data_IF_131696922380
#
_entry.id   IF_131696922380
#
_cell.length_a   1.000
_cell.length_b   1.000
_cell.length_c   1.000
_cell.angle_alpha   90.00
_cell.angle_beta   90.00
_cell.angle_gamma   90.00
#
_symmetry.space_group_name_H-M   'P 1'
#
loop_
_entity.id
_entity.type
_entity.pdbx_description
1 polymer ?
#
# COMPACT_ATOMS: atom_id res chain seq x y z
N UNK A 1 9.91 -13.77 8.38
CA UNK A 1 11.14 -12.98 7.35
C UNK A 1 11.16 -13.70 6.36
N UNK A 2 12.02 -15.37 6.64
CA UNK A 2 12.45 -16.17 5.06
C UNK A 2 11.75 -16.07 4.09
N UNK A 3 10.13 -15.75 4.11
CA UNK A 3 9.48 -15.62 2.69
C UNK A 3 9.89 -14.10 2.53
N UNK A 4 10.28 -12.99 2.65
CA UNK A 4 10.38 -12.01 2.82
C UNK A 4 11.54 -11.66 2.08
N UNK A 5 12.08 -12.53 2.61
CA UNK A 5 14.00 -12.81 1.75
C UNK A 5 14.13 -13.39 0.60
N UNK A 6 13.08 -14.03 0.57
CA UNK A 6 13.16 -15.75 -0.98
C UNK A 6 12.94 -14.61 -1.96
N UNK A 7 12.52 -13.85 -2.43
CA UNK A 7 12.87 -12.61 -3.71
C UNK A 7 13.33 -12.03 -3.97
N UNK A 8 14.32 -11.48 -2.98
CA UNK A 8 15.83 -10.19 -2.68
C UNK A 8 16.37 -11.56 -3.10
N UNK A 9 16.96 -12.99 -3.16
CA UNK A 9 17.58 -13.98 -3.06
C UNK A 9 17.71 -13.97 -4.24
N UNK A 10 16.19 -14.50 -5.09
CA UNK A 10 16.49 -15.10 -6.33
C UNK A 10 16.17 -14.34 -7.10
N UNK A 11 15.91 -12.64 -6.91
CA UNK A 11 15.75 -11.83 -8.34
C UNK A 11 16.60 -10.28 -7.99
N UNK A 12 17.36 -10.74 -7.07
CA UNK A 12 18.22 -9.63 -6.30
C UNK A 12 17.52 -7.99 -6.47
N UNK A 13 16.36 -7.73 -5.93
CA UNK A 13 15.42 -6.80 -6.03
C UNK A 13 16.05 -5.82 -5.13
N UNK A 14 16.10 -4.52 -5.33
CA UNK A 14 16.49 -3.18 -4.47
C UNK A 14 15.68 -3.26 -3.25
N UNK A 15 14.72 -3.45 -2.51
CA UNK A 15 13.37 -3.30 -1.66
C UNK A 15 13.35 -4.48 -1.33
N UNK A 16 13.39 -5.21 -0.16
CA UNK A 16 11.56 -5.53 0.54
C UNK A 16 10.55 -5.62 0.67
N UNK A 17 9.02 -5.77 0.54
CA UNK A 17 8.77 -5.71 1.57
C UNK A 17 8.28 -6.55 2.37
N UNK A 18 8.15 -6.20 3.83
CA UNK A 18 7.76 -6.98 4.62
C UNK A 18 6.68 -8.04 4.47
N UNK A 19 6.65 -9.46 4.79
CA UNK A 19 5.58 -10.11 4.47
C UNK A 19 4.44 -10.19 5.53
N UNK A 20 3.21 -9.52 5.39
CA UNK A 20 2.38 -9.22 6.38
C UNK A 20 0.26 -9.26 5.62
N UNK A 21 -0.03 -8.35 6.77
CA UNK A 21 -1.41 -8.05 6.19
C UNK A 21 -1.82 -6.49 6.68
N UNK A 22 -2.60 -6.05 5.60
CA UNK A 22 -2.87 -4.49 5.94
C UNK A 22 -3.95 -4.52 7.25
N UNK A 23 -4.75 -5.91 7.30
CA UNK A 23 -5.74 -5.90 8.52
C UNK A 23 -5.29 -6.42 9.74
N UNK A 24 -3.18 -6.48 9.58
CA UNK A 24 -3.05 -6.03 11.38
C UNK A 24 -3.50 -5.35 11.95
N UNK A 25 -3.73 -4.08 11.30
CA UNK A 25 -4.18 -2.60 12.29
C UNK A 25 -5.29 -3.05 12.87
N UNK A 26 -6.61 -3.52 12.50
CA UNK A 26 -7.81 -4.19 12.50
C UNK A 26 -8.07 -5.23 13.71
N UNK A 27 -6.62 -6.23 13.46
CA UNK A 27 -6.46 -7.10 14.47
C UNK A 27 -5.82 -6.69 15.71
N UNK A 28 -5.19 -5.14 15.76
CA UNK A 28 -4.50 -5.21 16.90
C UNK A 28 -5.40 -4.29 17.43
N UNK A 29 -6.57 -3.78 17.23
CA UNK A 29 -7.77 -2.71 17.34
C UNK A 29 -8.69 -3.49 17.77
N UNK A 30 -9.20 -4.75 18.27
CA UNK A 30 -9.33 -6.32 18.54
C UNK A 30 -10.57 -6.64 17.45
N UNK A 31 -10.57 -6.11 16.33
CA UNK A 31 -11.19 -7.37 15.35
C UNK A 31 -10.75 -8.13 14.71
N UNK A 32 -11.50 -9.62 14.97
CA UNK A 32 -10.84 -10.80 14.57
C UNK A 32 -10.65 -10.89 13.00
N UNK A 33 -9.83 -11.24 12.34
CA UNK A 33 -9.62 -11.73 11.04
C UNK A 33 -9.56 -13.01 10.91
N UNK A 34 -10.80 -13.67 9.88
CA UNK A 34 -11.17 -15.44 9.33
C UNK A 34 -11.14 -15.00 8.12
N UNK A 35 -10.15 -16.48 7.53
CA UNK A 35 -9.73 -16.29 5.96
C UNK A 35 -11.45 -17.04 5.94
N UNK A 36 -12.36 -17.08 4.87
CA UNK A 36 -13.13 -17.66 4.02
C UNK A 36 -12.75 -18.07 2.93
N UNK A 37 -13.06 -19.23 2.45
CA UNK A 37 -12.13 -20.25 0.96
C UNK A 37 -13.22 -18.84 -0.37
N UNK A 38 -12.90 -18.85 -1.10
CA UNK A 38 -13.25 -17.67 -2.05
C UNK A 38 -13.47 -16.67 -1.74
N UNK A 39 -13.56 -15.85 -0.73
CA UNK A 39 -14.14 -14.64 -0.58
C UNK A 39 -12.40 -14.12 0.14
N UNK A 40 -11.50 -14.92 0.89
CA UNK A 40 -10.57 -14.25 1.42
C UNK A 40 -10.33 -13.66 3.01
N UNK A 41 -9.72 -12.84 3.18
CA UNK A 41 -10.12 -12.23 4.82
C UNK A 41 -10.94 -11.13 5.01
N UNK A 42 -12.05 -12.00 6.00
CA UNK A 42 -12.84 -11.12 6.16
C UNK A 42 -12.91 -10.96 8.12
N UNK A 43 -13.26 -9.71 8.10
CA UNK A 43 -13.59 -9.03 9.57
C UNK A 43 -14.94 -9.52 10.81
N UNK A 44 -14.25 -9.63 11.89
CA UNK A 44 -15.70 -10.17 12.73
C UNK A 44 -16.74 -8.89 12.63
N UNK A 45 -17.58 -8.68 13.49
CA UNK A 45 -18.36 -7.70 13.41
C UNK A 45 -17.75 -6.46 14.14
N UNK A 46 -17.92 -5.44 13.52
CA UNK A 46 -17.50 -4.44 13.66
C UNK A 46 -17.93 -3.96 15.38
N UNK A 47 -17.26 -3.49 16.44
CA UNK A 47 -17.76 -2.91 17.59
C UNK A 47 -16.96 -1.67 17.67
N UNK A 48 -17.68 -0.48 17.56
CA UNK A 48 -16.65 0.59 17.45
C UNK A 48 -16.74 1.24 18.88
N UNK A 49 -17.38 0.87 20.05
CA UNK A 49 -17.42 1.31 21.05
C UNK A 49 -16.26 0.48 22.00
N UNK A 50 -16.10 -0.36 21.55
CA UNK A 50 -14.67 -1.80 21.70
C UNK A 50 -13.41 -1.18 21.35
N UNK A 51 -13.71 -0.59 20.38
CA UNK A 51 -12.30 -0.27 19.35
C UNK A 51 -11.65 1.08 20.12
N UNK A 52 -12.63 2.12 20.37
CA UNK A 52 -12.46 3.26 20.84
C UNK A 52 -11.76 3.04 22.31
N UNK A 53 -11.95 1.56 23.22
CA UNK A 53 -11.33 1.65 24.15
C UNK A 53 -10.08 1.19 24.61
N UNK A 54 -9.59 0.73 23.25
CA UNK A 54 -8.91 -0.25 23.10
C UNK A 54 -6.95 1.16 23.41
N UNK A 55 -6.04 0.44 24.29
CA UNK A 55 -5.09 1.18 24.45
C UNK A 55 -3.79 1.35 23.75
N UNK A 56 -2.72 1.63 23.49
CA UNK A 56 -1.96 1.42 22.57
C UNK A 56 -1.01 0.61 23.38
N UNK A 57 -0.59 -0.05 24.62
CA UNK A 57 -0.28 -1.22 25.02
C UNK A 57 -0.48 -2.23 24.30
N UNK A 58 -1.90 -2.55 24.59
CA UNK A 58 -2.66 -3.63 24.34
C UNK A 58 -2.67 -3.59 22.28
N UNK A 59 -2.55 -2.89 21.73
CA UNK A 59 -2.59 -2.77 20.46
C UNK A 59 -0.92 -2.99 20.18
N UNK A 60 -0.17 -2.36 20.47
CA UNK A 60 1.53 -2.75 20.34
C UNK A 60 2.18 -4.61 20.37
N UNK A 61 1.69 -4.94 21.95
CA UNK A 61 1.59 -6.06 22.05
C UNK A 61 1.04 -6.87 21.18
N UNK A 62 -0.21 -6.99 20.57
CA UNK A 62 -0.96 -7.78 19.79
C UNK A 62 0.00 -8.02 18.64
N UNK A 63 0.38 -6.58 18.63
CA UNK A 63 1.44 -6.32 16.85
C UNK A 63 2.87 -6.89 16.74
N UNK A 64 3.01 -7.25 18.18
CA UNK A 64 4.50 -7.65 18.62
C UNK A 64 5.25 -8.55 17.37
N UNK A 65 4.38 -9.36 17.28
CA UNK A 65 5.14 -10.39 15.93
C UNK A 65 5.36 -9.86 14.41
N UNK A 66 4.65 -8.58 14.51
CA UNK A 66 5.02 -8.34 13.48
C UNK A 66 6.28 -7.07 13.07
N UNK A 67 6.29 -6.51 14.51
CA UNK A 67 7.33 -5.91 14.89
C UNK A 67 8.48 -6.58 14.46
N UNK A 68 8.58 -7.99 15.30
CA UNK A 68 9.46 -8.90 15.62
C UNK A 68 10.20 -9.52 13.90
N UNK A 69 8.96 -9.52 13.30
CA UNK A 69 9.31 -10.06 11.63
C UNK A 69 10.34 -9.18 10.82
N UNK A 70 9.65 -7.88 10.64
CA UNK A 70 11.00 -7.38 10.62
C UNK A 70 11.93 -6.54 10.73
N UNK A 71 12.30 -6.65 12.21
CA UNK A 71 14.08 -6.40 13.08
C UNK A 71 14.89 -7.60 12.85
N UNK A 72 13.59 -9.25 12.67
CA UNK A 72 14.27 -10.25 11.81
C UNK A 72 14.87 -10.41 10.52
N UNK A 73 14.08 -9.62 9.52
CA UNK A 73 14.25 -9.42 8.13
C UNK A 73 15.26 -8.36 7.74
N UNK A 74 15.36 -7.56 8.94
CA UNK A 74 16.44 -6.21 8.75
C UNK A 74 17.70 -6.81 9.01
N UNK A 75 17.74 -7.49 9.86
CA UNK A 75 19.27 -7.96 10.47
C UNK A 75 19.22 -9.18 9.10
N UNK A 76 18.58 -9.53 8.53
CA UNK A 76 19.01 -10.65 7.15
C UNK A 76 19.00 -9.87 5.99
N UNK A 77 18.98 -8.90 5.60
CA UNK A 77 18.89 -8.19 4.97
C UNK A 77 20.10 -7.58 4.18
N UNK A 78 20.93 -7.64 2.58
CA UNK A 78 22.17 -6.81 3.03
C UNK A 78 21.90 -5.47 3.05
N UNK A 79 22.95 -4.29 3.27
CA UNK A 79 23.12 -3.09 3.88
C UNK A 79 22.41 -2.38 2.73
N UNK A 80 22.73 -2.51 1.37
CA UNK A 80 22.31 -2.06 -0.08
C UNK A 80 20.90 -1.89 -0.31
N UNK A 81 20.01 -2.96 0.55
CA UNK A 81 18.77 -2.92 -0.06
C UNK A 81 17.51 -2.53 1.08
N UNK A 82 16.62 -1.95 0.45
CA UNK A 82 15.58 -1.24 1.45
C UNK A 82 14.76 -2.43 2.21
N UNK A 83 13.70 -2.15 3.36
CA UNK A 83 12.79 -3.01 3.87
C UNK A 83 11.74 -1.93 4.13
N UNK A 84 11.09 -2.44 3.00
CA UNK A 84 9.27 -1.37 3.08
C UNK A 84 8.53 -2.21 4.14
N UNK A 85 8.47 -1.56 5.22
CA UNK A 85 6.91 -1.75 6.05
C UNK A 85 5.66 -0.98 4.89
N UNK A 86 4.91 -1.05 5.53
CA UNK A 86 3.59 -0.56 5.10
C UNK A 86 2.33 -1.07 5.93
N UNK A 87 1.24 0.05 5.90
CA UNK A 87 -0.22 -0.54 6.15
C UNK A 87 -1.49 -0.38 5.31
N UNK A 88 -2.76 -0.38 5.31
CA UNK A 88 -3.34 0.03 4.87
C UNK A 88 -4.01 1.15 5.02
N UNK A 89 -4.39 2.33 4.22
CA UNK A 89 -4.81 3.27 3.95
C UNK A 89 -6.58 3.47 5.55
N UNK A 90 -6.85 4.31 5.44
CA UNK A 90 -8.38 4.61 6.83
C UNK A 90 -9.26 3.92 5.81
N UNK A 91 -9.68 4.47 4.30
CA UNK A 91 -10.47 4.55 3.75
C UNK A 91 -10.48 2.64 3.52
N UNK A 92 -9.12 2.00 2.99
CA UNK A 92 -8.87 0.93 2.40
C UNK A 92 -9.89 -0.03 3.96
N UNK A 93 -8.85 0.67 4.97
CA UNK A 93 -9.20 -0.44 6.46
C UNK A 93 -10.66 -0.08 6.50
N UNK A 94 -11.82 1.03 6.50
CA UNK A 94 -13.04 1.08 6.49
C UNK A 94 -13.85 -0.19 5.74
N UNK A 95 -13.22 -0.28 4.77
CA UNK A 95 -14.47 -1.92 3.64
C UNK A 95 -13.91 -2.08 3.81
N UNK A 96 -12.84 -3.07 4.93
CA UNK A 96 -12.83 -4.50 5.49
C UNK A 96 -13.61 -4.19 7.00
N UNK A 97 -13.12 -3.02 8.12
CA UNK A 97 -13.69 -3.23 9.05
C UNK A 97 -15.08 -3.34 9.12
N UNK A 98 -15.84 -2.25 8.17
CA UNK A 98 -17.46 -2.71 8.12
C UNK A 98 -18.08 -3.47 7.21
N UNK A 99 -17.18 -4.35 6.71
CA UNK A 99 -17.61 -5.15 5.81
C UNK A 99 -18.62 -4.93 4.56
N UNK A 100 -17.90 -4.09 3.60
CA UNK A 100 -18.50 -3.30 2.70
C UNK A 100 -18.40 -4.02 1.67
N UNK A 101 -17.87 -5.21 1.21
CA UNK A 101 -17.57 -5.84 0.26
C UNK A 101 -18.57 -7.54 0.08
N UNK A 102 -19.29 -7.53 -0.99
CA UNK A 102 -19.71 -8.60 -1.18
C UNK A 102 -18.75 -10.12 -1.28
N UNK A 103 -19.55 -11.09 -1.72
CA UNK A 103 -19.24 -12.41 -2.24
C UNK A 103 -18.29 -12.26 -3.73
N UNK A 104 -18.61 -10.93 -4.79
CA UNK A 104 -18.17 -11.01 -5.94
C UNK A 104 -17.20 -9.37 -5.90
N UNK A 105 -16.78 -9.34 -4.80
CA UNK A 105 -15.76 -8.13 -4.29
C UNK A 105 -16.20 -6.85 -5.03
N UNK A 106 -17.51 -6.57 -4.87
CA UNK A 106 -18.20 -5.21 -5.48
C UNK A 106 -18.12 -4.63 -3.91
N UNK A 107 -18.23 -3.34 -4.17
CA UNK A 107 -18.66 -2.62 -2.75
C UNK A 107 -20.09 -2.15 -2.69
N UNK A 108 -20.75 -2.25 -1.55
CA UNK A 108 -21.50 -1.77 -1.29
C UNK A 108 -21.73 -0.32 -0.01
N UNK A 109 -21.13 0.11 -0.97
CA UNK A 109 -21.26 2.01 -0.34
C UNK A 109 -22.39 2.09 0.58
N UNK A 110 -23.68 1.84 0.07
CA UNK A 110 -25.00 2.87 0.69
C UNK A 110 -25.06 1.97 2.12
N UNK A 111 -24.31 0.86 2.38
CA UNK A 111 -24.37 0.51 4.26
C UNK A 111 -23.28 1.21 4.79
N UNK A 112 -22.68 2.32 4.21
CA UNK A 112 -21.56 3.21 5.36
C UNK A 112 -22.15 4.64 5.54
N UNK A 113 -22.52 5.23 6.24
CA UNK A 113 -23.06 6.34 6.77
C UNK A 113 -21.46 7.02 7.26
N UNK A 114 -21.24 8.16 6.01
CA UNK A 114 -20.26 9.32 6.13
C UNK A 114 -20.58 10.19 6.77
N UNK A 115 -21.40 10.48 7.29
CA UNK A 115 -22.01 11.55 8.67
C UNK A 115 -22.30 10.90 9.67
N UNK A 116 -22.14 9.74 10.21
CA UNK A 116 -22.46 9.41 11.41
C UNK A 116 -20.68 9.94 12.40
N UNK A 117 -21.04 10.55 13.57
CA UNK A 117 -20.22 11.03 14.48
C UNK A 117 -19.51 9.53 15.02
N UNK A 118 -19.85 8.57 15.38
CA UNK A 118 -19.28 7.46 15.68
C UNK A 118 -17.84 6.52 14.29
N UNK A 119 -18.63 7.24 13.19
CA UNK A 119 -17.74 7.16 12.04
C UNK A 119 -16.48 8.06 12.30
N UNK A 120 -16.68 9.18 12.30
CA UNK A 120 -15.45 9.71 12.63
C UNK A 120 -14.45 9.91 13.51
N UNK A 121 -15.11 9.47 14.69
CA UNK A 121 -14.41 9.10 16.00
C UNK A 121 -13.21 7.70 15.80
N UNK A 122 -13.94 6.50 15.15
CA UNK A 122 -13.16 5.88 14.93
C UNK A 122 -12.41 6.28 13.54
N UNK A 123 -12.46 7.40 12.75
CA UNK A 123 -11.21 7.33 11.52
C UNK A 123 -10.11 8.00 12.42
N UNK A 124 -10.35 8.74 13.30
CA UNK A 124 -9.45 9.62 14.30
C UNK A 124 -8.58 8.62 14.84
N UNK A 125 -9.35 7.00 15.84
CA UNK A 125 -9.28 6.37 16.40
C UNK A 125 -7.73 5.95 15.33
N UNK A 126 -8.64 5.75 14.54
CA UNK A 126 -7.68 4.76 13.31
C UNK A 126 -6.43 4.89 12.65
N UNK A 127 -6.26 6.11 12.30
CA UNK A 127 -5.20 7.48 12.07
C UNK A 127 -3.94 7.43 12.78
N UNK A 128 -4.84 7.47 14.37
CA UNK A 128 -4.16 7.55 15.63
C UNK A 128 -2.92 6.27 15.74
N UNK A 129 -3.80 5.02 15.91
CA UNK A 129 -3.21 3.88 15.79
C UNK A 129 -2.32 3.21 14.27
N UNK A 130 -2.64 3.59 12.95
CA UNK A 130 -1.50 3.16 12.31
C UNK A 130 -0.19 4.42 12.38
N UNK A 131 -0.61 5.56 12.73
CA UNK A 131 0.68 6.09 13.09
C UNK A 131 1.31 5.27 13.94
N UNK A 132 1.16 5.12 15.22
CA UNK A 132 1.67 3.78 16.21
C UNK A 132 2.64 3.05 15.22
N UNK A 133 1.74 2.16 14.58
CA UNK A 133 2.10 0.99 14.08
C UNK A 133 2.60 1.03 13.18
N UNK A 134 2.70 2.11 12.41
CA UNK A 134 3.65 2.94 11.43
C UNK A 134 5.49 2.73 12.35
N UNK A 135 5.33 4.32 13.79
CA UNK A 135 6.57 4.27 14.16
C UNK A 135 6.87 2.67 14.71
N UNK A 136 6.18 2.04 15.21
CA UNK A 136 6.94 0.64 15.42
C UNK A 136 7.93 -0.51 14.14
N UNK A 137 6.93 0.08 13.29
CA UNK A 137 7.57 -0.87 12.00
C UNK A 137 8.72 -0.10 11.82
N UNK A 138 9.15 1.43 11.60
CA UNK A 138 10.23 2.22 11.43
C UNK A 138 11.24 2.18 12.83
N UNK A 139 10.98 1.75 13.92
CA UNK A 139 11.71 1.28 14.99
C UNK A 139 12.17 0.06 15.02
N UNK A 140 11.35 -0.70 14.72
CA UNK A 140 12.01 -2.28 14.41
C UNK A 140 13.02 -2.40 12.87
N UNK A 141 12.83 -1.42 11.77
CA UNK A 141 13.77 -1.46 11.16
C UNK A 141 13.36 -1.32 9.47
N UNK A 142 12.30 -1.08 9.68
CA UNK A 142 11.85 -0.37 7.96
C UNK A 142 12.05 0.83 8.01
N UNK A 143 12.43 0.90 6.65
CA UNK A 143 13.32 2.03 5.56
C UNK A 143 12.49 2.93 5.36
N UNK A 144 11.03 2.95 4.93
CA UNK A 144 10.30 3.23 4.14
C UNK A 144 9.18 2.67 4.12
N UNK A 145 7.70 3.76 4.17
CA UNK A 145 6.56 3.25 4.54
C UNK A 145 5.91 3.28 2.94
N UNK A 146 4.84 2.09 2.90
CA UNK A 146 4.17 2.14 1.61
C UNK A 146 2.62 1.93 2.62
N UNK A 147 1.65 3.05 1.86
CA UNK A 147 0.25 2.86 2.18
C UNK A 147 -1.03 3.21 0.65
N UNK A 148 -1.18 1.62 1.57
CA UNK A 148 -1.87 1.26 0.35
C UNK A 148 -3.59 1.33 0.66
N UNK A 149 -3.94 2.56 -0.21
CA UNK A 149 -5.59 3.10 -0.35
C UNK A 149 -6.16 2.06 -1.73
N UNK A 150 -6.37 0.91 -1.52
CA UNK A 150 -6.70 -0.33 -2.89
C UNK A 150 -8.15 0.19 -3.24
N UNK A 151 -9.00 1.18 -2.46
CA UNK A 151 -10.25 1.05 -2.30
C UNK A 151 -10.67 2.14 -2.85
N UNK A 152 -9.76 3.71 -2.67
CA UNK A 152 -9.88 5.03 -3.27
C UNK A 152 -10.78 5.43 -4.21
N UNK A 153 -10.75 4.74 -5.40
CA UNK A 153 -11.39 4.65 -6.76
C UNK A 153 -12.93 4.35 -6.42
N UNK A 154 -13.12 3.92 -5.40
CA UNK A 154 -14.87 3.62 -5.08
C UNK A 154 -15.68 4.24 -4.06
N UNK A 155 -14.53 5.68 -3.41
CA UNK A 155 -15.11 6.86 -2.98
C UNK A 155 -15.91 7.29 -3.64
N UNK A 156 -17.15 7.57 -3.28
CA UNK A 156 -17.69 9.01 -4.22
C UNK A 156 -16.82 10.56 -3.92
N UNK A 157 -16.94 11.31 -5.09
CA UNK A 157 -16.37 12.35 -5.15
C UNK A 157 -16.25 13.60 -4.05
N UNK A 158 -17.59 14.02 -3.52
CA UNK A 158 -17.48 14.05 -2.36
C UNK A 158 -17.45 13.81 -1.54
N UNK A 159 -17.18 12.52 -1.12
CA UNK A 159 -16.13 11.83 0.38
C UNK A 159 -14.68 11.95 0.10
N UNK A 160 -14.17 11.59 -1.13
CA UNK A 160 -12.46 11.62 -1.55
C UNK A 160 -11.83 12.11 -0.51
N UNK A 161 -12.27 13.21 -0.53
CA UNK A 161 -11.20 14.53 0.36
C UNK A 161 -11.23 14.28 1.79
N UNK A 162 -12.55 13.85 2.33
CA UNK A 162 -12.67 13.51 3.61
C UNK A 162 -12.22 12.03 4.45
N UNK A 163 -12.03 10.76 3.09
CA UNK A 163 -11.95 9.76 3.74
C UNK A 163 -10.49 9.19 3.15
N UNK A 164 -10.15 9.80 1.98
CA UNK A 164 -9.09 9.61 1.18
C UNK A 164 -7.80 10.35 1.95
N UNK A 165 -8.08 11.80 0.96
CA UNK A 165 -6.71 12.48 1.18
C UNK A 165 -6.41 13.23 2.36
N UNK A 166 -7.20 14.23 3.07
CA UNK A 166 -7.11 14.72 4.80
C UNK A 166 -6.52 13.19 5.68
N UNK A 167 -7.15 11.55 5.60
CA UNK A 167 -6.33 10.50 6.53
C UNK A 167 -5.22 10.20 6.07
N UNK A 168 -4.69 10.55 4.55
CA UNK A 168 -3.67 9.71 4.33
C UNK A 168 -2.43 11.49 4.39
N UNK A 169 -3.42 12.71 4.48
CA UNK A 169 -2.36 13.67 4.83
C UNK A 169 -1.58 13.66 6.35
N UNK A 170 -2.87 13.51 7.17
CA UNK A 170 -2.16 12.89 8.52
C UNK A 170 -1.07 12.17 8.67
N UNK A 171 -1.53 10.81 7.89
CA UNK A 171 -0.55 9.93 7.65
C UNK A 171 0.95 10.20 7.99
N UNK A 172 1.31 11.17 6.28
CA UNK A 172 1.96 11.41 5.63
C UNK A 172 2.95 12.45 6.55
N UNK A 173 1.94 13.22 6.98
CA UNK A 173 2.78 14.70 8.05
C UNK A 173 3.36 13.38 9.37
N UNK A 174 2.58 12.41 9.88
CA UNK A 174 3.21 11.98 10.78
C UNK A 174 4.79 11.08 10.56
N UNK A 175 4.79 10.61 9.50
CA UNK A 175 6.04 9.72 9.06
C UNK A 175 6.70 11.06 8.79
N UNK A 176 6.87 12.47 7.93
CA UNK A 176 8.36 13.21 8.06
C UNK A 176 8.16 13.63 9.38
N UNK A 177 7.26 13.71 10.56
CA UNK A 177 7.80 13.62 11.81
C UNK A 177 8.75 13.11 12.42
N UNK A 178 8.91 12.13 11.72
CA UNK A 178 9.99 10.97 12.20
C UNK A 178 10.66 10.32 11.76
N UNK A 179 10.76 11.25 10.22
CA UNK A 179 11.77 11.05 9.18
C UNK A 179 11.84 9.72 8.47
N UNK A 180 10.79 9.20 8.11
CA UNK A 180 10.14 8.04 7.72
C UNK A 180 9.81 8.29 6.62
N UNK A 181 10.36 8.02 4.95
CA UNK A 181 9.88 8.29 3.60
C UNK A 181 8.49 7.88 3.40
N UNK A 182 7.74 7.97 2.20
CA UNK A 182 6.44 7.61 2.24
C UNK A 182 6.28 7.03 1.28
N UNK A 183 5.65 6.28 0.51
CA UNK A 183 4.70 5.43 -1.03
C UNK A 183 3.34 5.53 -0.63
N UNK A 184 2.63 6.27 -0.90
CA UNK A 184 1.49 6.36 -1.26
C UNK A 184 1.02 5.52 -2.26
N UNK A 185 -0.47 4.74 -2.33
CA UNK A 185 -0.73 4.11 -3.36
C UNK A 185 -2.71 4.40 -3.13
N UNK A 186 -3.12 5.14 -4.16
CA UNK A 186 -4.64 5.47 -3.83
C UNK A 186 -4.74 5.12 -5.18
N UNK A 187 -5.57 4.02 -4.87
CA UNK A 187 -5.35 3.27 -6.51
C UNK A 187 -6.49 3.14 -6.95
N UNK A 188 -6.56 3.86 -8.25
CA UNK A 188 -8.27 4.24 -9.27
C UNK A 188 -8.41 5.26 -9.23
N UNK A 189 -7.66 6.19 -8.70
CA UNK A 189 -8.47 7.92 -8.47
C UNK A 189 -7.86 8.37 -9.81
N UNK A 190 -7.18 7.69 -11.06
CA UNK A 190 -7.29 8.85 -12.07
C UNK A 190 -6.38 9.43 -12.18
N UNK A 191 -7.46 11.18 -13.13
CA UNK A 191 -6.63 12.69 -13.15
C UNK A 191 -6.21 12.62 -11.53
N UNK A 192 -7.28 12.32 -10.63
CA UNK A 192 -7.15 13.03 -9.21
C UNK A 192 -6.03 12.62 -8.53
N UNK A 193 -5.00 11.94 -9.30
CA UNK A 193 -3.37 11.70 -8.49
C UNK A 193 -3.02 13.23 -8.48
N UNK A 194 -3.15 14.24 -9.49
CA UNK A 194 -2.61 15.42 -9.29
C UNK A 194 -3.20 16.05 -7.88
N UNK A 195 -4.40 16.18 -7.43
CA UNK A 195 -5.30 16.63 -6.61
C UNK A 195 -4.46 16.15 -5.15
N UNK A 196 -4.65 14.50 -5.16
CA UNK A 196 -3.93 13.80 -4.06
C UNK A 196 -2.57 14.11 -4.25
N UNK A 197 -1.73 14.49 -4.73
CA UNK A 197 -0.54 15.07 -4.76
C UNK A 197 0.19 16.25 -4.08
N UNK A 198 -1.24 17.19 -4.47
CA UNK A 198 -1.15 18.28 -3.61
C UNK A 198 -1.29 18.63 -2.76
N UNK A 199 -2.09 17.99 -2.36
CA UNK A 199 -2.40 17.70 -0.79
C UNK A 199 -2.18 16.95 0.19
N UNK A 200 -1.51 16.09 -0.10
CA UNK A 200 -1.22 14.37 0.56
C UNK A 200 0.62 15.02 0.52
N UNK A 201 0.99 15.32 -0.40
CA UNK A 201 2.43 15.30 -0.44
C UNK A 201 3.61 14.24 0.26
N UNK A 202 3.31 13.37 -0.98
CA UNK A 202 4.10 11.89 -0.55
C UNK A 202 5.33 11.94 -0.75
N UNK A 203 6.32 11.35 -0.54
CA UNK A 203 7.80 11.82 -0.90
C UNK A 203 7.93 10.47 -2.19
N UNK A 204 6.62 9.47 -2.18
CA UNK A 204 6.33 8.69 -3.79
C UNK A 204 4.88 8.45 -3.81
N UNK A 205 4.85 8.47 -5.39
CA UNK A 205 3.76 8.54 -5.42
C UNK A 205 3.32 6.94 -6.49
N UNK A 206 2.68 5.75 -5.72
CA UNK A 206 2.96 4.80 -6.62
C UNK A 206 1.45 4.47 -7.81
N UNK A 207 1.75 4.75 -8.92
CA UNK A 207 0.72 4.94 -9.85
C UNK A 207 -0.20 3.09 -10.22
N UNK A 208 -1.31 3.11 -10.62
CA UNK A 208 -1.53 1.78 -11.47
C UNK A 208 -1.60 2.01 -13.15
N UNK A 209 -2.10 0.76 -13.55
CA UNK A 209 -1.86 0.50 -15.04
C UNK A 209 -2.88 1.05 -15.67
N UNK A 210 -4.04 1.92 -15.16
CA UNK A 210 -5.17 3.15 -16.05
C UNK A 210 -4.44 4.16 -15.66
N UNK A 211 -3.46 4.53 -15.60
CA UNK A 211 -2.53 6.03 -15.48
C UNK A 211 -1.78 5.77 -16.76
N UNK A 212 -2.14 6.92 -17.82
CA UNK A 212 -1.18 6.77 -18.85
C UNK A 212 0.13 7.83 -18.58
N UNK A 213 1.65 6.74 -18.42
CA UNK A 213 3.02 7.13 -17.85
C UNK A 213 2.83 8.78 -18.32
N UNK A 214 2.90 9.16 -19.45
CA UNK A 214 3.11 10.59 -20.32
C UNK A 214 2.62 11.35 -19.65
N UNK A 215 1.34 11.34 -19.25
CA UNK A 215 0.35 12.01 -18.67
C UNK A 215 1.06 12.15 -16.81
N UNK A 216 1.19 11.06 -16.42
CA UNK A 216 1.97 10.84 -15.10
C UNK A 216 3.54 11.63 -15.23
N UNK A 217 4.03 11.40 -16.04
CA UNK A 217 4.84 12.68 -16.28
C UNK A 217 5.22 13.99 -16.43
N UNK A 218 4.22 14.76 -17.04
CA UNK A 218 3.56 16.18 -17.21
C UNK A 218 3.09 16.52 -16.06
N UNK A 219 2.17 16.12 -15.28
CA UNK A 219 1.53 16.45 -14.33
C UNK A 219 1.25 15.97 -12.76
N UNK A 220 2.78 15.21 -12.70
CA UNK A 220 3.30 14.77 -11.36
C UNK A 220 4.22 14.80 -10.99
N UNK A 221 5.45 15.68 -11.29
CA UNK A 221 6.19 16.77 -11.20
C UNK A 221 7.34 16.82 -10.28
N UNK A 222 6.37 17.11 -9.34
CA UNK A 222 7.25 17.20 -7.60
C UNK A 222 7.12 15.99 -6.66
N UNK A 223 7.12 14.98 -7.11
CA UNK A 223 7.09 13.63 -6.89
C UNK A 223 7.76 12.60 -7.25
N UNK A 224 8.50 11.39 -6.45
CA UNK A 224 8.97 10.38 -7.09
C UNK A 224 7.90 9.61 -7.71
N UNK A 225 7.87 8.79 -8.57
CA UNK A 225 6.91 7.96 -8.92
C UNK A 225 7.04 6.47 -8.95
N UNK A 226 6.31 5.90 -8.65
CA UNK A 226 6.39 4.08 -8.18
C UNK A 226 5.16 3.52 -9.38
N UNK A 227 5.90 2.44 -10.48
CA UNK A 227 4.61 1.53 -10.51
C UNK A 227 4.22 1.57 -11.67
N UNK A 228 3.35 1.10 -12.14
CA UNK A 228 2.24 1.91 -13.53
C UNK A 228 2.23 0.18 -14.72
N UNK A 229 2.85 -0.76 -14.40
CA UNK A 229 3.20 -1.78 -15.91
C UNK A 229 1.62 -2.74 -15.27
N UNK A 230 1.09 -3.08 -16.40
CA UNK A 230 0.18 -3.70 -16.04
C UNK A 230 0.18 -5.47 -15.59
N UNK A 231 0.34 -6.02 -14.94
CA UNK A 231 0.96 -7.21 -14.31
C UNK A 231 0.20 -8.30 -15.17
N UNK A 232 -1.09 -8.37 -15.80
CA UNK A 232 -1.42 -9.08 -16.54
C UNK A 232 -0.42 -9.04 -18.06
N UNK A 233 0.33 -8.17 -18.47
CA UNK A 233 1.14 -8.45 -19.66
C UNK A 233 2.43 -9.71 -19.46
N UNK A 234 2.33 -9.85 -17.77
CA UNK A 234 3.19 -10.79 -17.61
C UNK A 234 2.67 -12.01 -17.49
N UNK A 235 1.23 -12.33 -18.64
CA UNK A 235 0.86 -13.27 -18.39
C UNK A 235 0.98 -14.05 -19.71
N UNK A 236 0.73 -12.89 -20.79
CA UNK A 236 0.37 -13.00 -22.04
C UNK A 236 1.47 -12.98 -23.09
N UNK A 237 1.76 -11.76 -23.37
CA UNK A 237 2.44 -11.19 -24.72
C UNK A 237 4.14 -11.48 -24.26
N UNK A 238 4.93 -11.77 -24.55
CA UNK A 238 6.34 -11.40 -24.04
C UNK A 238 7.00 -10.22 -24.88
N UNK A 239 6.65 -9.98 -26.06
CA UNK A 239 6.85 -8.70 -27.23
C UNK A 239 6.14 -7.63 -26.50
N UNK A 240 4.73 -7.42 -26.52
CA UNK A 240 3.95 -6.35 -25.99
C UNK A 240 4.37 -6.10 -24.36
N UNK A 241 5.07 -6.99 -23.34
CA UNK A 241 5.12 -6.72 -22.01
C UNK A 241 6.70 -6.17 -21.99
N UNK A 242 7.63 -6.39 -22.85
CA UNK A 242 8.82 -5.95 -23.05
C UNK A 242 8.83 -4.43 -24.02
N UNK A 243 8.02 -4.65 -24.77
CA UNK A 243 8.01 -2.83 -25.39
C UNK A 243 7.37 -1.90 -24.42
N UNK A 244 6.12 -2.58 -23.62
CA UNK A 244 5.84 -1.53 -22.45
C UNK A 244 6.87 -0.96 -20.91
N UNK A 245 7.44 -2.17 -20.89
CA UNK A 245 8.77 -1.99 -20.06
C UNK A 245 9.94 -1.13 -20.12
N UNK A 246 9.99 -0.61 -21.78
CA UNK A 246 11.03 -0.20 -22.51
C UNK A 246 10.09 1.29 -22.45
N UNK A 247 8.83 1.25 -22.65
CA UNK A 247 7.96 2.66 -22.84
C UNK A 247 8.22 3.48 -21.48
N UNK A 248 8.00 2.80 -20.44
CA UNK A 248 8.50 3.44 -18.81
C UNK A 248 9.19 3.64 -18.46
N UNK A 249 10.42 2.84 -19.05
CA UNK A 249 11.71 3.27 -18.59
C UNK A 249 12.18 4.20 -19.34
N UNK A 250 12.19 4.50 -21.27
CA UNK A 250 12.15 5.83 -21.47
C UNK A 250 11.31 7.05 -21.34
N UNK A 251 9.84 6.60 -20.52
CA UNK A 251 9.21 8.02 -20.10
C UNK A 251 10.11 8.42 -18.68
N UNK A 252 10.82 7.54 -17.89
CA UNK A 252 11.04 8.09 -16.60
C UNK A 252 12.08 8.46 -16.50
N UNK A 253 12.98 7.87 -17.50
CA UNK A 253 14.79 7.77 -17.25
C UNK A 253 15.41 9.11 -16.59
N UNK A 254 14.58 10.52 -16.93
CA UNK A 254 15.03 11.44 -16.61
C UNK A 254 14.73 11.71 -14.77
N UNK A 255 13.95 11.55 -14.34
CA UNK A 255 13.53 11.43 -13.06
C UNK A 255 13.50 10.51 -11.78
N UNK A 256 12.95 10.40 -10.66
CA UNK A 256 13.00 9.82 -9.67
C UNK A 256 11.88 9.20 -9.64
N UNK A 257 11.87 7.61 -10.43
CA UNK A 257 11.47 6.57 -10.86
C UNK A 257 12.03 5.27 -9.86
N UNK A 258 10.44 4.73 -9.50
CA UNK A 258 10.89 2.81 -8.76
C UNK A 258 10.15 2.29 -10.02
N UNK A 259 10.51 1.55 -10.53
CA UNK A 259 9.67 0.81 -11.63
C UNK A 259 8.95 -0.45 -10.77
N UNK A 260 8.44 -0.51 -10.99
CA UNK A 260 7.16 -1.92 -10.14
C UNK A 260 5.88 -1.96 -10.87
N UNK A 261 5.01 -2.61 -10.97
CA UNK A 261 3.95 -3.13 -11.54
C UNK A 261 3.08 -2.29 -10.94
N UNK A 262 1.44 -2.06 -11.91
CA UNK A 262 0.79 -1.20 -11.47
C UNK A 262 -0.30 -1.72 -10.34
N UNK A 263 -0.07 -3.14 -9.81
CA UNK A 263 -1.01 -3.82 -9.12
C UNK A 263 0.19 -5.45 -8.63
N UNK A 264 -0.33 -6.17 -7.57
CA UNK A 264 0.59 -7.43 -7.62
C UNK A 264 0.39 -7.80 -8.55
N UNK A 265 1.78 -9.00 -8.52
CA UNK A 265 1.15 -10.38 -9.27
C UNK A 265 0.49 -11.33 -9.53
N UNK A 266 -0.09 -12.00 -10.44
CA UNK A 266 -1.23 -12.73 -10.60
C UNK A 266 -0.56 -13.99 -10.28
N UNK A 267 -0.83 -14.91 -9.30
CA UNK A 267 -0.65 -16.24 -9.37
C UNK A 267 -0.31 -16.98 -10.39
N UNK A 268 -0.46 -16.79 -11.23
CA UNK A 268 -0.09 -17.77 -12.92
C UNK A 268 0.78 -17.14 -13.58
N UNK A 269 1.49 -16.02 -12.88
CA UNK A 269 2.53 -15.18 -12.99
C UNK A 269 3.48 -16.17 -13.34
N UNK A 270 4.44 -16.49 -14.18
CA UNK A 270 6.09 -17.74 -14.46
C UNK A 270 7.15 -16.68 -13.77
N UNK A 271 7.60 -17.40 -12.71
CA UNK A 271 8.69 -16.75 -12.31
C UNK A 271 9.89 -16.25 -13.81
N UNK A 272 10.05 -16.48 -14.51
CA UNK A 272 11.39 -16.86 -15.04
C UNK A 272 11.06 -15.48 -16.40
N UNK A 273 9.64 -15.64 -16.34
CA UNK A 273 9.01 -14.05 -16.98
C UNK A 273 9.68 -12.90 -16.52
N UNK A 274 8.99 -13.08 -14.95
CA UNK A 274 9.62 -11.93 -14.14
C UNK A 274 10.94 -11.55 -14.00
N UNK A 275 11.88 -12.94 -13.55
CA UNK A 275 13.32 -12.60 -14.01
C UNK A 275 13.75 -11.84 -14.81
N UNK A 276 13.07 -12.23 -16.44
CA UNK A 276 13.39 -11.65 -17.05
C UNK A 276 13.20 -9.99 -17.38
N UNK A 277 12.20 -9.34 -17.03
CA UNK A 277 11.56 -8.24 -16.61
C UNK A 277 12.36 -7.44 -16.12
N UNK A 278 12.97 -7.73 -14.28
CA UNK A 278 14.05 -7.33 -13.95
C UNK A 278 15.46 -7.26 -14.39
N UNK A 279 16.14 -8.18 -15.25
CA UNK A 279 17.48 -8.46 -15.83
C UNK A 279 17.14 -7.27 -16.75
N UNK A 280 16.38 -6.88 -18.06
CA UNK A 280 15.69 -5.64 -18.60
C UNK A 280 15.57 -4.59 -17.91
N UNK A 281 14.96 -4.37 -17.02
CA UNK A 281 15.26 -2.90 -16.23
C UNK A 281 16.64 -2.79 -15.38
N UNK A 282 17.24 -3.61 -14.92
CA UNK A 282 18.76 -3.37 -14.53
C UNK A 282 19.58 -3.24 -15.33
N UNK A 283 18.84 -3.45 -16.39
CA UNK A 283 20.22 -3.50 -17.89
C UNK A 283 20.24 -2.05 -18.57
N UNK A 284 18.92 -1.50 -18.06
CA UNK A 284 18.64 -0.18 -19.00
C UNK A 284 19.49 1.34 -18.15
N UNK A 285 20.30 1.65 -19.43
CA UNK A 285 21.31 2.02 -18.91
C UNK A 285 20.55 4.27 -19.68
#
# INVERSE_FOLDING_TARGET
SKITIQPITRYDLDAAIIFSDILMAPFGLGQEVKFEKDFGPKLSKLDTKKILKIKENDFINKLSPVYKAIETTKKSLKKDKSLIGFIGAPWTLFVYMFNLRDKNKNLNIKKFDFNNNETKDLLQKLIKFLCLHIQKQTEAGADVIQIFDSWANLLPDEHINKFCYLPNYEIVNFCKKINTPTICFPKGIGKKYKNFMDIVKPDCLSIDHDVNPSWAKENLKDVCLQGGIDPRLLLNNERELFDEVDKYLNIFNNRAYIFNLGHGLLPETDPETLKRVIEKVKSFK
#
